data_IF_185870319518
#
_entry.id   IF_185870319518
#
_cell.length_a   1.000
_cell.length_b   1.000
_cell.length_c   1.000
_cell.angle_alpha   90.00
_cell.angle_beta   90.00
_cell.angle_gamma   90.00
#
_symmetry.space_group_name_H-M   'P 1'
#
loop_
_entity.id
_entity.type
_entity.pdbx_description
1 polymer ?
#
# COMPACT_ATOMS: atom_id res chain seq x y z
N UNK A 1 31.53 -39.69 -73.14
CA UNK A 1 31.96 -40.54 -72.52
C UNK A 1 32.16 -39.28 -70.80
N UNK A 2 31.72 -40.16 -70.10
CA UNK A 2 31.64 -39.91 -68.18
C UNK A 2 30.75 -38.44 -67.60
N UNK A 3 29.79 -39.17 -67.71
CA UNK A 3 29.39 -39.10 -65.47
C UNK A 3 28.35 -37.92 -65.56
N UNK A 4 27.19 -37.67 -64.87
CA UNK A 4 26.64 -37.27 -64.18
C UNK A 4 27.60 -36.44 -62.70
N UNK A 5 26.65 -35.34 -62.20
CA UNK A 5 26.38 -35.69 -60.64
C UNK A 5 25.79 -34.21 -60.25
N UNK A 6 24.60 -34.44 -59.37
CA UNK A 6 23.20 -33.60 -58.63
C UNK A 6 24.09 -32.26 -57.82
N UNK A 7 23.25 -31.27 -57.92
CA UNK A 7 22.46 -30.74 -56.30
C UNK A 7 21.24 -29.66 -56.36
N UNK A 8 21.13 -29.71 -55.20
CA UNK A 8 20.09 -28.50 -55.10
C UNK A 8 20.45 -27.73 -54.04
N UNK A 9 19.52 -26.75 -53.87
CA UNK A 9 19.30 -25.50 -52.66
C UNK A 9 20.02 -23.99 -53.02
N UNK A 10 19.38 -23.03 -52.57
CA UNK A 10 18.34 -22.61 -51.60
C UNK A 10 17.89 -21.62 -51.82
N UNK A 11 16.70 -21.51 -51.61
CA UNK A 11 15.62 -20.46 -51.20
C UNK A 11 16.29 -19.93 -49.40
N UNK A 12 15.97 -18.68 -49.16
CA UNK A 12 15.96 -18.39 -47.43
C UNK A 12 15.91 -16.99 -47.69
N UNK A 13 15.21 -15.85 -47.50
CA UNK A 13 14.63 -15.44 -46.65
C UNK A 13 15.01 -14.17 -45.98
N UNK A 14 13.94 -12.96 -46.08
CA UNK A 14 13.80 -12.03 -45.89
C UNK A 14 13.99 -12.17 -44.33
N UNK A 15 14.81 -11.34 -43.62
CA UNK A 15 14.69 -10.76 -42.14
C UNK A 15 16.15 -10.36 -41.47
N UNK A 16 16.07 -8.86 -41.50
CA UNK A 16 16.64 -8.06 -40.62
C UNK A 16 16.27 -7.01 -39.93
N UNK A 17 15.08 -6.78 -40.36
CA UNK A 17 14.34 -5.36 -39.02
C UNK A 17 14.04 -5.42 -38.00
N UNK A 18 14.67 -6.03 -36.78
CA UNK A 18 14.64 -6.64 -35.73
C UNK A 18 15.48 -5.92 -34.55
N UNK A 19 16.36 -5.34 -34.59
CA UNK A 19 17.01 -5.04 -33.92
C UNK A 19 16.79 -3.50 -32.93
N UNK A 20 15.41 -3.11 -32.48
CA UNK A 20 15.19 -2.43 -31.23
C UNK A 20 14.07 -2.66 -30.29
N UNK A 21 14.87 -2.79 -29.58
CA UNK A 21 14.28 -3.24 -28.08
C UNK A 21 14.38 -4.52 -27.71
N UNK A 22 15.82 -4.76 -27.32
CA UNK A 22 16.27 -4.80 -26.34
C UNK A 22 16.10 -4.20 -25.37
N UNK A 23 15.03 -4.24 -24.71
CA UNK A 23 14.04 -3.48 -23.48
C UNK A 23 15.66 -4.03 -22.51
N UNK A 24 16.64 -3.26 -21.54
CA UNK A 24 17.37 -2.80 -20.80
C UNK A 24 17.01 -3.83 -19.47
N UNK A 25 17.68 -5.42 -19.93
CA UNK A 25 17.22 -5.86 -19.02
C UNK A 25 17.78 -6.01 -17.18
N UNK A 26 18.55 -4.63 -17.39
CA UNK A 26 19.57 -4.70 -15.87
C UNK A 26 18.81 -3.97 -15.39
N UNK A 27 18.89 -3.70 -13.61
CA UNK A 27 18.07 -2.99 -13.13
C UNK A 27 18.83 -1.52 -12.92
N UNK A 28 18.30 -0.73 -11.95
CA UNK A 28 19.29 1.03 -11.87
C UNK A 28 20.67 0.62 -11.84
N UNK A 29 21.24 -0.27 -11.09
CA UNK A 29 22.49 -0.77 -10.61
C UNK A 29 23.06 -1.61 -11.32
N UNK A 30 24.57 -1.75 -10.82
CA UNK A 30 25.36 -2.39 -11.83
C UNK A 30 25.25 -4.46 -10.93
N UNK A 31 25.23 -5.00 -11.43
CA UNK A 31 24.76 -6.88 -10.98
C UNK A 31 25.98 -7.04 -10.96
N UNK A 32 27.55 -6.63 -11.85
CA UNK A 32 28.68 -7.00 -11.45
C UNK A 32 29.06 -6.54 -9.85
N UNK A 33 28.16 -5.99 -9.33
CA UNK A 33 28.73 -5.49 -8.26
C UNK A 33 27.87 -6.16 -6.91
N UNK A 34 26.47 -6.95 -7.64
CA UNK A 34 25.50 -7.13 -6.72
C UNK A 34 26.21 -8.14 -5.31
N UNK A 35 26.77 -8.31 -4.46
CA UNK A 35 26.97 -9.07 -3.65
C UNK A 35 26.31 -9.39 -2.30
N UNK A 36 24.73 -9.10 -2.50
CA UNK A 36 23.76 -9.43 -1.04
C UNK A 36 23.00 -10.13 -1.84
N UNK A 37 22.03 -11.04 -1.77
CA UNK A 37 20.57 -12.21 -2.31
C UNK A 37 20.06 -11.88 -2.75
N UNK A 38 19.84 -10.09 -2.06
CA UNK A 38 18.46 -9.40 -2.81
C UNK A 38 19.15 -8.45 -3.97
N UNK A 39 19.63 -8.53 -4.23
CA UNK A 39 20.32 -7.61 -5.28
C UNK A 39 20.77 -8.67 -6.49
N UNK A 40 21.37 -9.60 -6.22
CA UNK A 40 21.48 -11.22 -6.86
C UNK A 40 19.50 -11.39 -7.57
N UNK A 41 18.71 -11.62 -6.94
CA UNK A 41 17.47 -11.65 -7.12
C UNK A 41 16.61 -10.48 -8.15
N UNK A 42 16.85 -9.41 -7.82
CA UNK A 42 17.01 -8.15 -8.35
C UNK A 42 17.59 -8.66 -10.12
N UNK A 43 18.84 -8.67 -9.93
CA UNK A 43 19.39 -9.15 -11.32
C UNK A 43 19.06 -10.48 -12.02
N UNK A 44 18.75 -10.88 -11.29
CA UNK A 44 17.70 -12.49 -12.07
C UNK A 44 16.54 -12.12 -12.61
N UNK A 45 15.87 -11.49 -12.46
CA UNK A 45 14.18 -11.36 -12.60
C UNK A 45 14.26 -9.86 -13.25
N UNK A 46 13.85 -10.21 -14.92
CA UNK A 46 13.52 -9.20 -15.50
C UNK A 46 12.32 -8.14 -15.61
N UNK A 47 11.38 -8.62 -14.04
CA UNK A 47 10.01 -7.89 -13.47
C UNK A 47 10.58 -7.08 -12.21
N UNK A 48 11.87 -7.46 -11.88
CA UNK A 48 12.09 -7.02 -10.55
C UNK A 48 12.98 -6.02 -10.77
N UNK A 49 14.04 -6.08 -12.07
CA UNK A 49 14.95 -5.30 -12.90
C UNK A 49 14.25 -3.82 -13.19
N UNK A 50 12.98 -4.26 -13.72
CA UNK A 50 11.86 -3.04 -14.40
C UNK A 50 11.47 -2.24 -13.31
N UNK A 51 10.64 -2.93 -12.45
CA UNK A 51 9.96 -2.31 -10.99
C UNK A 51 11.70 -1.51 -10.19
N UNK A 52 12.32 -2.29 -10.28
CA UNK A 52 13.55 -1.18 -10.02
C UNK A 52 14.60 0.15 -10.32
N UNK A 53 14.31 0.20 -11.45
CA UNK A 53 14.15 1.50 -12.96
C UNK A 53 13.01 2.20 -12.64
N UNK A 54 11.76 1.58 -12.28
CA UNK A 54 10.72 2.59 -12.31
C UNK A 54 10.54 3.30 -10.81
N UNK A 55 10.79 2.73 -9.74
CA UNK A 55 11.50 3.14 -8.26
C UNK A 55 12.38 4.25 -8.62
N UNK A 56 13.68 4.34 -9.59
CA UNK A 56 14.37 4.78 -9.53
C UNK A 56 14.21 6.54 -10.28
N UNK A 57 13.20 5.97 -11.12
CA UNK A 57 12.53 7.41 -12.19
C UNK A 57 12.37 7.87 -11.15
N UNK A 58 11.00 7.45 -10.82
CA UNK A 58 9.77 8.08 -9.78
C UNK A 58 10.87 9.24 -8.57
N UNK A 59 11.95 8.25 -7.47
CA UNK A 59 12.71 8.47 -7.18
C UNK A 59 13.48 10.30 -7.50
N UNK A 60 14.12 10.06 -8.52
CA UNK A 60 14.81 11.04 -9.16
C UNK A 60 14.27 12.27 -9.75
N UNK A 61 13.12 11.73 -10.56
CA UNK A 61 12.12 12.80 -10.42
C UNK A 61 11.78 13.94 -9.75
N UNK A 62 11.31 13.21 -8.67
CA UNK A 62 10.98 14.13 -7.08
C UNK A 62 12.30 14.60 -6.70
N UNK A 63 13.62 13.93 -6.43
CA UNK A 63 14.77 14.30 -5.95
C UNK A 63 15.38 15.66 -6.85
N UNK A 64 15.21 15.74 -8.17
CA UNK A 64 15.63 16.96 -9.21
C UNK A 64 14.52 18.06 -8.81
N UNK A 65 13.56 18.09 -8.20
CA UNK A 65 12.82 19.38 -7.54
C UNK A 65 12.97 19.73 -6.35
N UNK A 66 13.51 19.05 -5.21
CA UNK A 66 13.92 19.25 -4.58
C UNK A 66 15.08 19.59 -3.58
N UNK A 67 15.28 21.23 -2.92
CA UNK A 67 16.35 21.13 -2.59
C UNK A 67 16.19 21.62 -1.07
N UNK A 68 17.58 21.95 -0.25
CA UNK A 68 17.84 21.40 0.99
C UNK A 68 17.59 20.52 1.63
N UNK A 69 16.72 21.14 2.82
CA UNK A 69 16.24 20.17 3.89
C UNK A 69 15.20 19.13 3.35
N UNK A 70 14.41 19.46 2.40
CA UNK A 70 13.26 18.55 1.53
C UNK A 70 14.37 17.66 0.60
N UNK A 71 15.41 17.69 0.47
CA UNK A 71 16.07 17.14 -0.79
C UNK A 71 16.85 15.76 0.42
N UNK A 72 17.20 16.49 1.47
CA UNK A 72 18.31 15.60 2.34
C UNK A 72 17.33 14.80 2.69
N UNK A 73 15.58 15.29 3.61
CA UNK A 73 14.78 14.06 4.01
C UNK A 73 14.90 13.15 3.04
N UNK A 74 14.27 13.32 1.54
CA UNK A 74 14.33 12.17 0.94
C UNK A 74 15.45 11.22 0.49
N UNK A 75 16.62 11.99 0.56
CA UNK A 75 18.03 11.01 -0.07
C UNK A 75 17.90 9.91 0.89
N UNK A 76 17.93 10.51 2.82
CA UNK A 76 17.91 9.50 4.09
C UNK A 76 16.65 8.84 3.93
N UNK A 77 15.40 8.94 3.66
CA UNK A 77 14.34 8.54 3.20
C UNK A 77 14.67 7.20 2.41
N UNK A 78 14.84 7.41 1.04
CA UNK A 78 15.23 6.48 0.02
C UNK A 78 16.62 5.40 0.73
N UNK A 79 17.77 5.98 1.89
CA UNK A 79 18.72 5.00 2.11
C UNK A 79 17.71 4.15 3.13
N UNK A 80 16.66 4.68 4.32
CA UNK A 80 16.11 3.48 4.66
C UNK A 80 15.14 2.75 4.19
N UNK A 81 14.42 2.91 3.24
CA UNK A 81 13.68 2.21 2.73
C UNK A 81 14.53 0.98 1.66
N UNK A 82 15.65 1.58 1.23
CA UNK A 82 16.37 0.63 0.61
C UNK A 82 16.97 -0.59 1.96
N UNK A 83 16.97 -0.34 2.60
CA UNK A 83 17.78 -0.71 3.94
C UNK A 83 16.51 -1.74 4.80
N UNK A 84 15.32 -1.12 4.52
CA UNK A 84 14.18 -1.93 5.15
C UNK A 84 13.90 -2.95 4.08
N UNK A 85 13.73 -2.88 3.02
CA UNK A 85 13.76 -3.85 1.89
C UNK A 85 14.37 -4.83 2.07
N UNK A 86 15.80 -4.67 1.91
CA UNK A 86 16.34 -5.81 2.30
C UNK A 86 16.69 -6.39 3.33
N UNK A 87 16.23 -6.32 4.63
CA UNK A 87 15.68 -6.54 5.54
C UNK A 87 14.63 -7.61 5.89
N UNK A 88 13.43 -7.33 5.27
CA UNK A 88 12.33 -7.86 5.07
C UNK A 88 12.40 -8.60 3.98
N UNK A 89 12.70 -8.52 3.04
CA UNK A 89 12.44 -9.54 2.20
C UNK A 89 13.70 -10.71 2.22
N UNK A 90 14.70 -10.41 3.27
CA UNK A 90 16.02 -11.75 3.45
C UNK A 90 15.24 -12.33 4.61
N UNK A 91 13.77 -12.17 5.49
CA UNK A 91 13.41 -12.53 6.66
C UNK A 91 13.00 -14.52 5.62
N UNK A 92 12.29 -14.34 4.75
CA UNK A 92 11.74 -15.43 4.18
C UNK A 92 12.36 -15.57 2.69
N UNK A 93 13.47 -16.59 2.45
CA UNK A 93 14.41 -16.83 1.25
C UNK A 93 13.18 -17.31 0.27
N UNK A 94 12.16 -18.16 0.81
CA UNK A 94 11.14 -18.78 -0.70
C UNK A 94 10.40 -17.91 -0.95
N UNK A 95 10.17 -16.60 -0.16
CA UNK A 95 9.11 -15.43 -0.80
C UNK A 95 9.76 -14.37 -1.21
N UNK A 96 11.32 -14.34 -1.55
CA UNK A 96 11.90 -13.03 -1.56
C UNK A 96 11.54 -12.23 -2.62
N UNK A 97 10.99 -12.75 -3.95
CA UNK A 97 10.49 -12.13 -5.07
C UNK A 97 9.43 -11.79 -4.85
N UNK A 98 7.99 -12.13 -4.24
CA UNK A 98 6.77 -11.52 -3.96
C UNK A 98 7.30 -10.02 -2.79
N UNK A 99 7.81 -10.59 -1.91
CA UNK A 99 8.47 -9.56 -1.13
C UNK A 99 8.71 -8.51 -1.80
N UNK A 100 9.90 -8.22 -2.78
CA UNK A 100 10.65 -7.53 -3.52
C UNK A 100 9.34 -6.61 -4.46
N UNK A 101 8.23 -7.66 -5.02
CA UNK A 101 7.44 -7.23 -5.82
C UNK A 101 6.12 -5.68 -5.01
N UNK A 102 6.21 -6.46 -3.88
CA UNK A 102 5.33 -5.71 -2.85
C UNK A 102 6.18 -4.34 -2.57
N UNK A 103 7.19 -4.64 -2.56
CA UNK A 103 8.26 -3.18 -1.56
C UNK A 103 8.26 -2.24 -3.07
N UNK A 104 8.63 -3.04 -4.17
CA UNK A 104 8.54 -1.75 -5.02
C UNK A 104 7.49 -0.91 -5.60
N UNK A 105 5.97 -1.84 -5.26
CA UNK A 105 4.96 -0.87 -5.70
C UNK A 105 4.50 -0.22 -5.02
N UNK A 106 4.36 -0.38 -3.54
CA UNK A 106 4.30 0.76 -2.17
C UNK A 106 5.05 1.89 -2.39
N UNK A 107 6.40 1.41 -2.85
CA UNK A 107 7.64 2.70 -2.66
C UNK A 107 7.50 3.40 -4.18
N UNK A 108 7.25 3.19 -5.40
CA UNK A 108 6.36 4.03 -6.14
C UNK A 108 5.62 4.70 -6.20
N UNK A 109 4.30 3.74 -5.66
CA UNK A 109 3.38 4.54 -5.01
C UNK A 109 3.49 5.45 -4.42
N UNK A 110 4.38 5.64 -3.32
CA UNK A 110 4.09 6.77 -2.17
C UNK A 110 5.70 7.71 -2.75
N UNK A 111 6.05 7.46 -3.95
CA UNK A 111 7.17 8.47 -4.28
C UNK A 111 6.27 9.66 -5.46
N UNK A 112 5.64 8.95 -6.00
CA UNK A 112 4.32 9.45 -7.17
C UNK A 112 3.63 10.04 -6.38
N UNK A 113 3.04 10.37 -4.89
CA UNK A 113 2.11 10.44 -4.43
C UNK A 113 2.85 11.86 -3.76
N UNK A 114 4.09 11.40 -3.32
CA UNK A 114 4.68 12.66 -2.54
C UNK A 114 5.05 13.58 -3.57
N UNK A 115 5.40 13.24 -5.14
CA UNK A 115 5.54 14.49 -5.79
C UNK A 115 4.23 15.15 -6.02
N UNK A 116 3.07 14.80 -5.99
CA UNK A 116 2.07 15.72 -6.02
C UNK A 116 1.97 16.56 -5.41
N UNK A 117 2.27 18.12 -5.74
CA UNK A 117 2.08 19.24 -5.42
C UNK A 117 2.91 19.72 -4.20
N UNK A 118 3.15 20.07 -3.34
CA UNK A 118 4.07 20.05 -2.18
C UNK A 118 4.39 18.95 -1.34
N UNK A 119 5.49 18.99 -1.65
CA UNK A 119 6.46 17.89 -1.16
C UNK A 119 5.75 17.60 0.42
N UNK A 120 5.16 16.53 1.00
CA UNK A 120 5.05 16.34 2.19
C UNK A 120 5.31 16.00 3.20
N UNK A 121 7.12 15.44 2.73
CA UNK A 121 7.98 14.88 3.52
C UNK A 121 7.39 13.62 4.05
N UNK A 122 6.62 12.81 3.82
CA UNK A 122 6.27 11.53 3.66
C UNK A 122 7.31 10.24 4.01
N UNK A 123 8.05 9.81 4.89
CA UNK A 123 9.04 9.10 5.02
C UNK A 123 8.54 7.32 5.57
N UNK A 124 9.09 6.56 5.38
CA UNK A 124 8.77 4.99 5.66
C UNK A 124 9.55 4.90 7.06
N UNK A 125 9.32 4.76 7.61
CA UNK A 125 9.53 4.14 9.56
C UNK A 125 9.17 2.16 9.44
N UNK A 126 9.75 1.59 9.56
CA UNK A 126 9.48 0.13 10.12
C UNK A 126 10.12 -0.55 11.38
N UNK A 127 9.36 -1.49 11.76
CA UNK A 127 9.66 -2.53 12.90
C UNK A 127 9.61 -3.66 12.15
N UNK A 128 10.66 -4.74 12.22
CA UNK A 128 10.68 -6.07 11.90
C UNK A 128 11.29 -6.78 12.79
N UNK A 129 10.33 -8.27 13.69
CA UNK A 129 11.66 -9.00 14.09
C UNK A 129 10.71 -10.69 13.82
N UNK A 130 11.59 -11.19 14.06
CA UNK A 130 11.29 -12.74 14.13
C UNK A 130 11.77 -13.45 14.77
N UNK A 131 11.04 -14.81 15.27
CA UNK A 131 11.94 -15.84 16.82
C UNK A 131 10.93 -16.74 16.91
N UNK A 132 11.23 -17.61 17.73
CA UNK A 132 11.15 -18.77 17.83
C UNK A 132 10.29 -19.12 19.50
N UNK A 133 9.32 -19.32 19.77
CA UNK A 133 8.73 -19.64 21.33
C UNK A 133 8.06 -20.99 21.66
N UNK A 134 8.78 -21.75 22.14
CA UNK A 134 8.34 -22.78 21.57
C UNK A 134 8.06 -23.89 20.86
N UNK A 135 6.76 -23.94 20.59
CA UNK A 135 6.20 -24.56 18.68
C UNK A 135 5.74 -23.40 18.06
N UNK A 136 5.95 -21.78 18.31
CA UNK A 136 5.77 -21.01 17.65
C UNK A 136 6.61 -20.52 17.15
N UNK A 137 6.76 -20.22 15.78
CA UNK A 137 8.12 -19.86 14.89
C UNK A 137 6.95 -18.47 14.26
N UNK A 138 7.35 -17.06 14.91
CA UNK A 138 6.89 -15.95 14.64
C UNK A 138 7.40 -14.74 13.50
N UNK A 139 6.91 -14.18 13.10
CA UNK A 139 7.28 -12.72 12.79
C UNK A 139 6.37 -11.83 12.98
N UNK A 140 6.89 -10.26 12.34
CA UNK A 140 6.45 -9.16 11.98
C UNK A 140 7.00 -8.52 10.67
N UNK A 141 6.25 -7.62 9.74
CA UNK A 141 7.05 -6.74 9.33
C UNK A 141 6.47 -5.86 9.00
N UNK A 142 6.29 -4.48 9.88
CA UNK A 142 5.60 -3.41 9.92
C UNK A 142 6.17 -2.09 9.20
N UNK A 143 5.65 -1.63 8.07
CA UNK A 143 6.37 -0.23 7.82
C UNK A 143 4.61 0.88 8.03
N UNK A 144 5.43 1.72 7.87
CA UNK A 144 3.94 2.82 8.67
C UNK A 144 4.80 4.62 7.85
N UNK A 145 3.93 5.50 8.09
CA UNK A 145 4.21 6.85 7.63
C UNK A 145 4.99 7.88 8.67
N UNK A 146 6.01 8.56 8.73
CA UNK A 146 6.23 9.71 9.38
C UNK A 146 6.41 10.52 8.85
N UNK A 147 5.88 11.52 8.86
CA UNK A 147 5.60 13.20 8.18
C UNK A 147 7.28 14.29 8.70
N UNK A 148 7.82 14.72 8.14
CA UNK A 148 8.66 15.82 8.49
C UNK A 148 8.59 16.83 7.75
N UNK A 149 7.64 17.85 8.59
CA UNK A 149 7.88 19.14 7.64
C UNK A 149 8.18 20.02 8.50
N UNK A 150 8.91 21.23 8.28
CA UNK A 150 9.25 22.28 8.97
C UNK A 150 8.46 23.15 9.87
N UNK A 151 7.03 23.14 9.10
CA UNK A 151 6.44 24.39 9.21
C UNK A 151 4.99 24.15 9.72
N UNK A 152 5.04 22.64 9.99
CA UNK A 152 3.38 21.96 10.47
C UNK A 152 4.27 20.95 11.23
N UNK A 153 3.12 20.84 12.79
CA UNK A 153 3.46 19.77 13.51
C UNK A 153 2.94 19.10 13.45
N UNK A 154 3.30 17.91 13.19
CA UNK A 154 3.03 16.39 12.93
C UNK A 154 2.83 15.54 13.94
N UNK A 155 3.33 15.99 15.40
CA UNK A 155 3.80 15.13 16.37
C UNK A 155 3.06 14.35 17.09
N UNK A 156 1.73 14.54 17.08
CA UNK A 156 0.55 13.89 17.64
C UNK A 156 0.26 12.74 16.23
N UNK A 157 0.11 13.20 14.77
CA UNK A 157 0.16 12.32 13.99
C UNK A 157 1.36 11.31 13.73
N UNK A 158 2.84 11.76 14.18
CA UNK A 158 3.64 10.63 13.91
C UNK A 158 3.46 9.45 15.04
N UNK A 159 2.70 10.76 16.46
CA UNK A 159 2.93 9.51 17.77
C UNK A 159 1.79 8.55 17.38
N UNK A 160 0.72 8.90 16.56
CA UNK A 160 -0.32 8.26 16.16
C UNK A 160 0.08 6.64 15.15
N UNK A 161 0.79 7.22 14.25
CA UNK A 161 1.18 5.65 13.54
C UNK A 161 2.71 4.98 14.41
N UNK A 162 3.20 5.74 14.89
CA UNK A 162 4.56 4.61 15.94
C UNK A 162 3.67 4.31 17.14
N UNK A 163 2.39 4.65 17.74
CA UNK A 163 1.75 4.01 18.58
C UNK A 163 1.01 2.81 17.99
N UNK A 164 0.56 2.71 17.10
CA UNK A 164 -0.47 1.64 16.51
C UNK A 164 0.91 0.09 15.99
N UNK A 165 2.07 1.15 15.39
CA UNK A 165 2.96 0.23 15.24
C UNK A 165 3.30 -0.91 16.16
N UNK A 166 3.63 -0.18 17.13
CA UNK A 166 4.22 -0.69 18.47
C UNK A 166 3.65 -1.12 19.77
N UNK A 167 1.66 -0.71 19.26
CA UNK A 167 1.09 -1.36 19.78
C UNK A 167 0.60 -3.29 18.68
N UNK A 168 0.59 -3.49 17.57
CA UNK A 168 1.11 -4.28 16.51
C UNK A 168 2.24 -5.13 17.00
N UNK A 169 3.41 -4.91 17.58
CA UNK A 169 4.74 -5.72 17.27
C UNK A 169 4.63 -6.22 18.81
N UNK A 170 3.91 -5.71 19.89
CA UNK A 170 3.79 -5.85 21.66
C UNK A 170 2.56 -7.05 21.30
N UNK A 171 1.10 -7.12 20.37
CA UNK A 171 0.67 -7.85 19.88
C UNK A 171 1.17 -9.41 19.50
N UNK A 172 1.61 -9.26 18.51
CA UNK A 172 2.47 -10.60 17.59
C UNK A 172 3.56 -10.78 18.11
N UNK A 173 3.71 -10.72 19.47
CA UNK A 173 5.11 -10.91 19.75
C UNK A 173 4.28 -12.60 21.19
N UNK A 174 4.88 -13.34 20.31
CA UNK A 174 3.93 -14.67 21.55
C UNK A 174 4.39 -14.50 23.01
N UNK A 175 4.09 -14.53 23.92
CA UNK A 175 3.95 -14.74 25.44
C UNK A 175 4.15 -15.94 25.70
N UNK A 176 4.76 -16.35 27.18
CA UNK A 176 4.82 -17.36 27.95
C UNK A 176 3.55 -18.19 28.32
N UNK A 177 2.46 -17.81 28.01
CA UNK A 177 1.31 -18.05 28.01
C UNK A 177 0.73 -18.93 26.77
N UNK A 178 0.96 -18.35 25.61
CA UNK A 178 0.89 -18.39 24.06
C UNK A 178 0.82 -20.35 23.51
N UNK A 179 1.90 -21.19 24.28
CA UNK A 179 2.04 -21.87 23.65
C UNK A 179 1.47 -23.12 23.40
N UNK A 180 0.92 -23.40 22.10
CA UNK A 180 0.24 -24.25 21.63
C UNK A 180 0.72 -25.19 22.10
N UNK A 181 -0.70 -26.34 21.49
CA UNK A 181 0.04 -28.18 21.28
C UNK A 181 1.02 -28.67 20.76
N UNK A 182 0.77 -27.68 19.28
CA UNK A 182 0.86 -28.24 18.20
C UNK A 182 1.84 -26.93 17.48
N UNK A 183 2.68 -27.41 16.46
CA UNK A 183 3.55 -26.33 15.60
C UNK A 183 2.48 -25.25 14.80
N UNK A 184 2.97 -24.19 15.30
CA UNK A 184 2.19 -22.87 14.68
C UNK A 184 3.54 -21.83 13.81
N UNK A 185 3.01 -21.47 12.76
CA UNK A 185 3.76 -20.30 12.05
C UNK A 185 3.08 -19.43 12.56
N UNK A 186 3.16 -17.93 13.28
CA UNK A 186 2.02 -16.64 13.31
C UNK A 186 3.04 -15.27 12.45
N UNK A 187 2.02 -14.87 11.67
CA UNK A 187 2.51 -13.88 10.54
C UNK A 187 1.58 -12.46 11.20
N UNK A 188 2.65 -11.33 10.76
CA UNK A 188 2.18 -10.13 10.79
C UNK A 188 2.93 -9.60 9.48
N UNK A 189 2.20 -8.98 8.58
CA UNK A 189 2.67 -7.93 7.67
C UNK A 189 2.10 -6.69 7.62
N UNK A 190 2.43 -5.62 8.14
CA UNK A 190 1.60 -4.58 7.63
C UNK A 190 2.29 -3.39 6.68
N UNK A 191 2.11 -3.09 5.39
CA UNK A 191 2.48 -2.13 4.47
C UNK A 191 1.64 -0.75 4.53
N UNK A 192 1.88 0.62 3.77
CA UNK A 192 1.07 1.55 3.93
C UNK A 192 1.60 2.07 2.34
N UNK A 193 0.23 3.33 1.91
CA UNK A 193 0.66 3.55 0.63
C UNK A 193 0.37 4.89 0.87
N UNK A 194 0.68 6.07 0.20
CA UNK A 194 0.12 7.25 -0.23
C UNK A 194 -0.94 7.91 -0.91
N UNK A 195 -2.37 8.06 -1.07
CA UNK A 195 -3.06 8.73 -1.60
C UNK A 195 -3.07 10.33 -1.99
N UNK A 196 -3.36 10.69 -2.66
CA UNK A 196 -3.74 12.44 -2.69
C UNK A 196 -4.86 13.11 -3.00
N UNK A 197 -5.61 12.98 -2.41
CA UNK A 197 -7.27 13.38 -2.73
C UNK A 197 -7.08 15.05 -3.28
N UNK A 198 -7.92 15.27 -3.91
CA UNK A 198 -7.94 16.81 -5.28
C UNK A 198 -8.09 17.59 -3.63
N UNK A 199 -7.25 18.92 -4.15
CA UNK A 199 -7.07 20.11 -3.19
C UNK A 199 -5.94 20.39 -2.94
N UNK A 200 -4.77 19.43 -2.92
CA UNK A 200 -3.62 18.97 -2.66
C UNK A 200 -3.04 19.57 -1.18
N UNK A 201 -4.40 19.50 -0.31
CA UNK A 201 -4.04 19.69 1.45
C UNK A 201 -3.89 18.86 2.24
N UNK A 202 -4.12 17.65 1.54
CA UNK A 202 -4.71 16.16 2.02
C UNK A 202 -3.69 15.23 2.02
N UNK A 203 -3.50 13.95 2.47
CA UNK A 203 -2.36 12.71 2.29
C UNK A 203 -3.77 11.66 2.88
N UNK A 204 -4.21 11.01 2.02
CA UNK A 204 -4.98 9.75 2.86
C UNK A 204 -3.55 8.75 2.96
N UNK A 205 -3.45 8.24 4.01
CA UNK A 205 -2.40 7.16 4.29
C UNK A 205 -3.46 5.70 4.56
N UNK A 206 -2.92 4.56 2.85
CA UNK A 206 -3.90 3.44 3.15
C UNK A 206 -2.47 2.52 3.92
N UNK A 207 -3.20 1.95 5.04
CA UNK A 207 -2.62 0.97 5.65
C UNK A 207 -3.09 -0.54 5.39
N UNK A 208 -2.61 -1.35 4.87
CA UNK A 208 -2.82 -2.73 4.51
C UNK A 208 -2.44 -3.73 5.28
N UNK A 209 -3.19 -4.57 5.90
CA UNK A 209 -2.19 -5.95 6.82
C UNK A 209 -2.84 -6.70 6.45
N UNK A 210 -1.79 -8.09 6.74
CA UNK A 210 -2.13 -9.23 6.40
C UNK A 210 -1.72 -10.21 7.72
N UNK A 211 -2.30 -11.03 8.70
CA UNK A 211 -2.06 -11.50 9.57
C UNK A 211 -2.30 -13.52 9.68
N UNK A 212 -1.85 -13.76 10.15
CA UNK A 212 -2.14 -15.44 10.50
C UNK A 212 -1.49 -15.93 11.97
N UNK A 213 -2.15 -16.21 12.52
CA UNK A 213 -2.26 -16.63 14.19
C UNK A 213 -2.50 -18.29 14.44
N UNK A 214 -2.25 -19.09 13.20
CA UNK A 214 -2.90 -20.16 13.40
C UNK A 214 -4.42 -19.87 12.84
N UNK A 215 -4.95 -21.72 12.71
CA UNK A 215 -6.35 -21.73 12.45
C UNK A 215 -6.86 -22.13 11.17
N UNK A 216 -7.78 -22.08 10.45
CA UNK A 216 -8.12 -22.36 9.04
C UNK A 216 -8.23 -21.68 7.84
N UNK A 217 -7.47 -20.01 8.31
CA UNK A 217 -7.30 -19.05 7.64
C UNK A 217 -6.50 -17.87 8.15
N UNK A 218 -5.89 -17.09 7.57
CA UNK A 218 -5.24 -16.01 8.15
C UNK A 218 -6.27 -14.95 8.18
N UNK A 219 -6.12 -13.52 8.66
CA UNK A 219 -6.87 -12.13 8.30
C UNK A 219 -6.61 -11.05 7.86
N UNK A 220 -7.01 -10.54 6.79
CA UNK A 220 -6.33 -9.15 6.48
C UNK A 220 -7.54 -7.55 5.90
N UNK A 221 -7.07 -6.63 6.18
CA UNK A 221 -7.93 -5.54 6.32
C UNK A 221 -6.54 -4.45 5.68
N UNK A 222 -8.19 -3.63 4.97
CA UNK A 222 -7.58 -2.16 4.94
C UNK A 222 -7.93 -1.15 5.66
N UNK A 223 -7.40 0.13 6.07
CA UNK A 223 -7.53 0.89 7.16
C UNK A 223 -7.27 2.07 6.17
N UNK A 224 -7.82 3.37 6.53
CA UNK A 224 -7.55 4.47 5.67
C UNK A 224 -7.29 5.41 6.69
N UNK A 225 -6.65 6.60 6.69
CA UNK A 225 -6.25 7.44 7.27
C UNK A 225 -5.89 9.21 6.69
N UNK A 226 -6.80 10.17 6.77
CA UNK A 226 -7.11 10.92 6.00
C UNK A 226 -6.24 12.26 7.34
N UNK A 227 -4.55 12.45 6.56
CA UNK A 227 -4.43 13.56 7.46
C UNK A 227 -3.92 14.99 6.46
N UNK A 228 -4.84 15.93 6.88
CA UNK A 228 -4.59 17.56 6.61
C UNK A 228 -3.26 18.34 6.95
N UNK A 229 -2.67 18.22 5.64
CA UNK A 229 -1.34 18.66 5.64
C UNK A 229 -0.92 19.78 6.32
N UNK A 230 -2.16 20.84 6.09
CA UNK A 230 -1.65 22.45 6.70
C UNK A 230 -2.09 22.30 8.00
N UNK A 231 -2.45 21.44 8.70
CA UNK A 231 -3.17 21.77 10.56
C UNK A 231 -1.91 20.29 11.53
N UNK A 232 -1.46 19.37 10.46
CA UNK A 232 -0.43 18.28 11.21
C UNK A 232 -1.88 17.12 12.02
N UNK A 233 -2.96 16.71 11.46
CA UNK A 233 -4.13 16.38 12.00
C UNK A 233 -4.67 15.10 11.27
N UNK A 234 -4.71 14.02 11.72
CA UNK A 234 -5.90 13.31 11.14
C UNK A 234 -7.37 13.62 11.45
N UNK A 235 -8.02 13.30 10.23
CA UNK A 235 -9.24 13.70 10.21
C UNK A 235 -10.52 12.50 9.69
N UNK A 236 -11.12 12.99 10.74
CA UNK A 236 -12.46 12.01 10.23
C UNK A 236 -13.40 12.46 9.54
N UNK A 237 -14.37 11.69 9.25
CA UNK A 237 -15.57 11.83 8.39
C UNK A 237 -16.22 13.81 9.02
N UNK A 238 -16.21 13.63 10.24
CA UNK A 238 -17.14 15.10 10.66
C UNK A 238 -16.13 15.99 10.73
N UNK A 239 -14.73 15.92 9.91
CA UNK A 239 -13.69 16.84 9.60
C UNK A 239 -14.12 17.61 8.01
N UNK A 240 -14.38 16.81 7.61
CA UNK A 240 -14.86 16.23 5.64
C UNK A 240 -16.34 16.99 5.59
N UNK A 241 -16.82 16.47 6.19
CA UNK A 241 -18.24 16.91 5.74
C UNK A 241 -18.94 17.31 6.71
N UNK A 242 -20.26 18.57 6.07
CA UNK A 242 -20.82 19.57 6.84
C UNK A 242 -21.04 19.41 8.03
N UNK A 243 -20.98 20.21 9.02
CA UNK A 243 -21.92 19.75 10.10
C UNK A 243 -23.40 19.67 10.59
N UNK A 244 -23.69 18.54 11.32
CA UNK A 244 -24.77 17.29 12.06
C UNK A 244 -24.66 16.49 11.22
N UNK A 245 -26.16 15.47 10.91
CA UNK A 245 -26.16 14.61 10.19
C UNK A 245 -26.54 13.59 9.41
N UNK A 246 -27.02 15.43 8.50
CA UNK A 246 -27.19 15.52 6.96
C UNK A 246 -25.82 14.23 6.23
N UNK A 247 -24.97 14.95 6.29
CA UNK A 247 -24.26 14.00 5.72
C UNK A 247 -24.02 11.82 6.09
N UNK A 248 -24.17 11.99 6.91
CA UNK A 248 -24.37 10.67 7.69
C UNK A 248 -25.63 10.44 7.40
N UNK A 249 -26.68 10.63 6.65
CA UNK A 249 -28.00 10.43 5.70
C UNK A 249 -27.94 9.97 4.72
N UNK A 250 -26.86 11.12 4.08
CA UNK A 250 -26.65 10.88 2.40
C UNK A 250 -25.67 10.11 2.46
N UNK A 251 -24.46 9.68 3.15
CA UNK A 251 -23.83 8.60 3.13
C UNK A 251 -24.05 6.91 3.76
N UNK A 252 -25.48 7.23 4.52
CA UNK A 252 -25.84 6.03 4.55
C UNK A 252 -26.84 5.07 3.26
N UNK A 253 -27.56 6.83 2.40
CA UNK A 253 -28.07 6.39 1.24
C UNK A 253 -27.04 5.76 0.24
N UNK A 254 -26.40 6.37 -0.10
CA UNK A 254 -25.35 6.09 -1.37
C UNK A 254 -25.06 4.67 -1.07
N UNK A 255 -24.02 4.83 0.41
CA UNK A 255 -23.39 3.44 0.60
C UNK A 255 -24.74 2.14 0.61
N UNK A 256 -25.77 2.53 1.44
CA UNK A 256 -26.95 1.11 1.30
C UNK A 256 -27.22 0.78 0.12
N UNK A 257 -27.66 1.51 -1.43
CA UNK A 257 -27.91 1.34 -2.40
C UNK A 257 -26.99 0.49 -3.22
N UNK A 258 -25.40 0.87 -2.87
CA UNK A 258 -24.47 0.25 -3.93
C UNK A 258 -24.24 -1.01 -3.25
N UNK A 259 -24.19 -1.23 -1.75
CA UNK A 259 -23.80 -2.49 -0.96
C UNK A 259 -25.03 -3.19 -1.36
N UNK A 260 -26.63 -3.01 -1.22
CA UNK A 260 -27.77 -3.80 -1.81
C UNK A 260 -27.19 -4.70 -3.58
N UNK A 261 -26.61 -3.82 -3.97
CA UNK A 261 -26.53 -3.79 -5.41
C UNK A 261 -26.00 -5.16 -5.68
N UNK A 262 -24.68 -5.13 -4.72
CA UNK A 262 -23.30 -5.74 -4.98
C UNK A 262 -23.69 -7.09 -3.95
N UNK A 263 -25.10 -7.32 -3.44
CA UNK A 263 -25.39 -8.37 -2.35
C UNK A 263 -26.21 -9.30 -3.41
N UNK A 264 -26.39 -8.96 -4.46
CA UNK A 264 -27.40 -9.53 -5.48
C UNK A 264 -26.22 -11.08 -5.92
N UNK A 265 -24.90 -10.63 -6.39
CA UNK A 265 -24.09 -11.30 -6.83
C UNK A 265 -23.30 -11.77 -5.99
N UNK A 266 -23.35 -11.29 -4.39
CA UNK A 266 -21.54 -11.69 -3.55
C UNK A 266 -22.58 -11.58 -2.64
N UNK A 267 -22.82 -12.64 -1.54
CA UNK A 267 -23.62 -12.91 -0.59
C UNK A 267 -23.12 -12.00 0.65
N UNK A 268 -23.98 -11.32 1.42
CA UNK A 268 -24.05 -10.09 2.40
C UNK A 268 -25.07 -9.95 3.31
N UNK A 269 -24.92 -9.60 4.52
CA UNK A 269 -25.43 -9.88 5.87
C UNK A 269 -26.62 -8.74 5.38
N UNK A 270 -28.05 -8.62 5.33
CA UNK A 270 -28.80 -7.97 5.01
C UNK A 270 -29.26 -6.82 6.29
N UNK A 271 -29.14 -7.62 7.66
CA UNK A 271 -29.11 -6.35 8.49
C UNK A 271 -28.27 -5.48 8.91
N UNK A 272 -26.79 -5.51 7.88
CA UNK A 272 -26.14 -4.78 8.13
C UNK A 272 -26.33 -3.75 7.20
N UNK A 273 -27.52 -3.67 6.31
CA UNK A 273 -28.31 -2.56 5.74
C UNK A 273 -29.26 -1.55 6.45
N UNK A 274 -29.59 -2.49 7.56
CA UNK A 274 -30.19 -1.00 7.95
C UNK A 274 -29.88 -0.21 8.59
N UNK A 275 -30.69 1.19 8.67
CA UNK A 275 -29.56 2.45 8.49
C UNK A 275 -29.16 2.98 9.75
N UNK A 276 -29.34 2.51 10.54
CA UNK A 276 -28.73 2.83 12.43
C UNK A 276 -27.72 1.70 12.50
N UNK A 277 -27.50 0.31 12.07
CA UNK A 277 -26.33 -0.26 11.71
C UNK A 277 -24.95 -0.05 11.03
N UNK A 278 -25.80 0.55 9.35
CA UNK A 278 -24.71 0.83 8.33
C UNK A 278 -24.30 2.26 8.79
N UNK A 279 -25.18 3.65 9.36
CA UNK A 279 -24.79 4.62 9.78
C UNK A 279 -23.72 4.47 11.22
N UNK A 280 -23.88 3.45 12.05
CA UNK A 280 -23.09 3.47 13.04
C UNK A 280 -21.07 2.87 12.37
N UNK A 281 -21.82 1.85 10.85
CA UNK A 281 -20.12 1.97 10.90
C UNK A 281 -19.60 2.72 9.99
N UNK A 282 -20.74 3.77 9.49
CA UNK A 282 -20.15 4.99 8.31
C UNK A 282 -19.69 5.90 9.50
N UNK A 283 -19.73 5.61 11.01
CA UNK A 283 -19.20 6.77 11.50
C UNK A 283 -17.67 6.84 12.17
N UNK A 284 -17.36 5.30 11.25
CA UNK A 284 -15.56 4.92 11.87
C UNK A 284 -14.87 5.47 10.58
N UNK A 285 -13.71 6.22 11.31
CA UNK A 285 -13.24 6.99 10.60
C UNK A 285 -12.12 6.70 9.86
N UNK A 286 -11.73 5.02 9.82
CA UNK A 286 -10.86 4.28 9.41
C UNK A 286 -11.15 3.44 7.75
N UNK A 287 -12.36 4.10 7.52
CA UNK A 287 -12.92 3.21 6.42
C UNK A 287 -13.30 4.35 4.79
N UNK A 288 -12.40 5.42 5.00
CA UNK A 288 -12.32 6.36 4.03
C UNK A 288 -11.46 6.52 3.61
N UNK A 289 -11.08 5.95 2.26
CA UNK A 289 -10.33 6.13 1.51
C UNK A 289 -10.06 6.73 0.31
N UNK A 290 -9.86 8.37 0.53
CA UNK A 290 -9.72 9.01 0.11
C UNK A 290 -8.56 9.24 -1.53
N UNK A 291 -8.99 8.54 -2.25
CA UNK A 291 -8.35 8.87 -3.65
C UNK A 291 -8.39 10.32 -4.56
N UNK A 292 -7.11 10.15 -5.33
CA UNK A 292 -7.09 10.97 -6.44
C UNK A 292 -8.90 11.80 -6.91
N UNK A 293 -9.54 10.39 -7.43
CA UNK A 293 -10.26 9.83 -8.03
C UNK A 293 -11.98 10.14 -7.53
N UNK A 294 -12.13 9.30 -6.32
CA UNK A 294 -12.78 9.10 -5.83
C UNK A 294 -12.99 8.93 -4.15
N UNK A 295 -13.85 9.21 -3.61
CA UNK A 295 -13.68 8.19 -2.45
C UNK A 295 -14.15 7.16 -1.88
N UNK A 296 -13.48 5.92 -1.81
CA UNK A 296 -13.52 4.78 -1.49
C UNK A 296 -13.84 4.32 -0.01
N UNK A 297 -15.13 3.31 0.09
CA UNK A 297 -15.48 3.33 1.12
C UNK A 297 -15.30 1.41 1.77
N UNK A 298 -14.65 1.54 2.32
CA UNK A 298 -13.92 0.08 2.57
C UNK A 298 -15.19 -1.05 3.82
N UNK A 299 -15.44 -1.99 3.36
CA UNK A 299 -16.11 -2.73 4.46
C UNK A 299 -15.20 -3.96 4.40
N UNK A 300 -14.23 -4.02 5.46
CA UNK A 300 -13.73 -5.47 5.31
C UNK A 300 -14.17 -6.47 5.95
N UNK A 301 -13.57 -7.88 5.67
CA UNK A 301 -14.57 -9.22 5.89
C UNK A 301 -14.90 -9.24 7.23
N UNK A 302 -16.40 -9.70 7.67
CA UNK A 302 -17.06 -9.80 8.72
C UNK A 302 -17.58 -8.06 8.62
N UNK A 303 -17.75 -6.95 7.94
CA UNK A 303 -18.13 -6.07 8.65
C UNK A 303 -19.92 -5.97 7.70
N UNK A 304 -20.25 -6.42 6.93
CA UNK A 304 -21.00 -6.52 6.30
C UNK A 304 -21.65 -7.86 5.62
N UNK A 305 -20.23 -8.72 5.35
CA UNK A 305 -20.84 -10.34 4.85
C UNK A 305 -19.35 -10.93 5.22
N UNK A 306 -19.79 -12.62 4.66
CA UNK A 306 -19.04 -13.58 5.75
C UNK A 306 -17.83 -13.37 5.09
N UNK A 307 -16.24 -13.91 5.83
CA UNK A 307 -15.15 -13.88 5.04
C UNK A 307 -15.23 -14.56 3.77
N UNK A 308 -15.96 -15.63 3.45
CA UNK A 308 -15.76 -16.20 2.06
C UNK A 308 -16.02 -15.07 1.27
N UNK A 309 -16.75 -14.28 1.12
CA UNK A 309 -17.40 -13.06 0.65
C UNK A 309 -15.82 -12.22 0.40
N UNK A 310 -14.99 -12.13 1.12
CA UNK A 310 -14.06 -11.21 1.04
C UNK A 310 -14.47 -9.46 1.26
N UNK A 311 -13.65 -7.94 1.34
CA UNK A 311 -14.09 -7.01 1.49
C UNK A 311 -15.32 -6.75 0.69
N UNK A 312 -16.02 -5.47 0.84
CA UNK A 312 -16.72 -4.83 -0.17
C UNK A 312 -16.04 -3.48 -0.24
N UNK A 313 -16.31 -2.44 -1.21
CA UNK A 313 -15.61 -1.28 -1.65
C UNK A 313 -17.21 -0.71 -2.14
N UNK A 314 -17.03 0.36 -1.68
CA UNK A 314 -18.70 1.58 -2.33
C UNK A 314 -17.32 2.44 -2.80
N UNK A 315 -17.14 2.83 -4.30
CA UNK A 315 -16.89 4.14 -5.11
C UNK A 315 -17.86 5.31 -4.87
N UNK A 316 -17.44 6.67 -4.73
CA UNK A 316 -18.50 7.41 -4.37
C UNK A 316 -17.94 8.76 -5.90
N UNK A 317 -18.09 9.61 -6.23
CA UNK A 317 -17.23 10.30 -7.11
C UNK A 317 -17.36 11.75 -6.22
N UNK A 318 -16.95 12.67 -6.21
CA UNK A 318 -16.83 13.63 -5.70
C UNK A 318 -17.87 14.48 -5.76
N UNK A 319 -18.15 14.47 -7.04
CA UNK A 319 -19.41 15.41 -7.75
C UNK A 319 -20.91 15.23 -6.51
N UNK A 320 -21.41 13.33 -5.99
CA UNK A 320 -22.22 13.08 -5.14
C UNK A 320 -21.91 13.60 -4.05
N UNK A 321 -20.53 13.79 -3.47
CA UNK A 321 -19.94 14.40 -2.17
C UNK A 321 -20.08 16.29 -2.18
N UNK A 322 -19.45 16.62 -3.04
CA UNK A 322 -19.99 18.26 -3.07
C UNK A 322 -20.93 18.63 -2.44
N UNK A 323 -22.39 18.16 -2.36
CA UNK A 323 -23.24 19.21 -1.55
C UNK A 323 -23.18 19.04 0.13
N UNK A 324 -22.18 17.88 0.68
CA UNK A 324 -21.81 17.65 1.83
C UNK A 324 -20.59 18.00 2.67
N UNK A 325 -19.92 18.28 1.30
CA UNK A 325 -18.48 18.75 1.84
C UNK A 325 -18.27 20.38 2.19
N UNK A 326 -17.22 20.09 3.10
CA UNK A 326 -17.46 21.25 3.97
C UNK A 326 -15.92 22.01 2.85
N UNK A 327 -16.93 23.08 2.93
CA UNK A 327 -15.94 24.55 2.12
C UNK A 327 -14.56 24.88 2.91
N UNK A 328 -14.19 24.78 3.97
CA UNK A 328 -12.87 24.55 4.43
C UNK A 328 -12.29 23.24 4.95
N UNK A 329 -12.50 22.24 4.90
CA UNK A 329 -12.21 21.15 4.80
C UNK A 329 -11.01 20.42 3.94
N UNK A 330 -10.33 19.94 3.93
CA UNK A 330 -9.00 19.18 3.57
C UNK A 330 -9.52 18.66 1.92
N UNK A 331 -10.48 18.32 1.87
CA UNK A 331 -10.91 18.04 0.47
C UNK A 331 -11.73 19.33 -0.36
N UNK A 332 -10.96 19.46 -1.54
CA UNK A 332 -11.23 20.86 -2.14
C UNK A 332 -11.50 20.40 -3.81
N UNK A 333 -12.92 20.13 -4.51
CA UNK A 333 -12.40 20.47 -5.98
C UNK A 333 -12.98 22.20 -6.64
#
# INVERSE_FOLDING_TARGET
MIRQARAILAMLLVFAAGAAAQAQERPSFDCAKADHTIDRAICKNAELAKADREMATAYTALLDRLNGAAKDDLVKDQVRWIANRNRACRADPDNIEDCLKNRYAARIKNLRANAQGTYPAISEQSLAKQGKLGKITWSYDITYPRFEDANVDFAAVNAHFAGAAKKSTDEWTPKAGDGPEREQQWSYEQGFTVERPPGGHAATIVVQFDSYRGGAHGYGATRCALVDLRTGKVVGPQGVFTPGEQWLRVMTQLVGADLKKQFVDKPGFDDALEPAKLAKLLSESNRYCWTGKHLEVIFNAYDVGPYAAGPYEVDISYDRLKPILRPDGPIFR
#
